data_IF_972236146068
#
_entry.id   IF_972236146068
#
_cell.length_a   1.000
_cell.length_b   1.000
_cell.length_c   1.000
_cell.angle_alpha   90.00
_cell.angle_beta   90.00
_cell.angle_gamma   90.00
#
_symmetry.space_group_name_H-M   'P 1'
#
loop_
_entity.id
_entity.type
_entity.pdbx_description
1 polymer ?
#
# COMPACT_ATOMS: atom_id res chain seq x y z
N UNK A 1 6.58 25.31 11.89
CA UNK A 1 6.82 24.37 13.00
C UNK A 1 6.56 22.73 12.49
N UNK A 2 8.01 22.61 12.95
CA UNK A 2 8.22 20.88 12.39
C UNK A 2 7.71 19.66 13.92
N UNK A 3 6.70 19.12 13.23
CA UNK A 3 5.60 18.24 14.09
C UNK A 3 6.82 17.11 14.25
N UNK A 4 8.22 17.40 14.93
CA UNK A 4 8.99 15.92 14.67
C UNK A 4 8.42 15.94 16.75
N UNK A 5 7.57 14.62 17.13
CA UNK A 5 7.77 13.62 18.03
C UNK A 5 6.19 14.08 18.62
N UNK A 6 5.58 14.07 17.55
CA UNK A 6 4.15 14.15 18.24
C UNK A 6 3.65 12.34 17.96
N UNK A 7 3.58 11.82 18.89
CA UNK A 7 2.60 10.27 18.53
C UNK A 7 1.37 10.22 18.71
N UNK A 8 0.94 10.16 17.40
CA UNK A 8 -0.50 9.56 17.38
C UNK A 8 -0.61 7.91 17.52
N UNK A 9 -2.27 8.03 18.63
CA UNK A 9 -2.26 6.74 19.03
C UNK A 9 -2.98 6.06 17.68
N UNK A 10 -2.81 4.98 17.40
CA UNK A 10 -3.60 4.25 16.27
C UNK A 10 -4.07 2.91 16.89
N UNK A 11 -5.36 2.44 16.61
CA UNK A 11 -6.16 1.12 17.15
C UNK A 11 -5.21 0.08 16.19
N UNK A 12 -4.60 -0.52 16.45
CA UNK A 12 -4.32 -1.69 15.39
C UNK A 12 -5.01 -2.59 14.63
N UNK A 13 -6.59 -2.77 14.95
CA UNK A 13 -7.74 -2.35 14.17
C UNK A 13 -7.82 -2.06 13.05
N UNK A 14 -7.22 -0.94 13.09
CA UNK A 14 -7.76 0.09 12.16
C UNK A 14 -6.50 -0.23 10.90
N UNK A 15 -5.24 -0.58 11.19
CA UNK A 15 -4.10 -0.88 10.93
C UNK A 15 -4.36 -2.10 10.01
N UNK A 16 -5.21 -3.32 10.65
CA UNK A 16 -5.51 -4.64 10.20
C UNK A 16 -6.26 -4.40 9.30
N UNK A 17 -7.33 -3.40 8.94
CA UNK A 17 -8.21 -3.10 8.10
C UNK A 17 -7.53 -2.57 7.09
N UNK A 18 -6.65 -1.73 6.98
CA UNK A 18 -5.91 -1.28 5.76
C UNK A 18 -4.96 -2.51 5.54
N UNK A 19 -4.65 -2.70 6.09
CA UNK A 19 -3.23 -4.17 5.60
C UNK A 19 -4.53 -5.19 4.94
N UNK A 20 -5.50 -5.34 5.14
CA UNK A 20 -6.68 -6.53 4.38
C UNK A 20 -6.99 -5.78 3.52
N UNK A 21 -7.51 -4.68 3.25
CA UNK A 21 -7.70 -4.16 1.60
C UNK A 21 -6.28 -3.94 0.90
N UNK A 22 -5.53 -3.89 1.30
CA UNK A 22 -4.17 -3.61 0.76
C UNK A 22 -3.40 -4.78 0.24
N UNK A 23 -3.82 -6.01 1.04
CA UNK A 23 -3.22 -7.19 0.03
C UNK A 23 -3.50 -7.59 -1.29
N UNK A 24 -4.92 -7.94 -1.72
CA UNK A 24 -5.25 -8.00 -2.98
C UNK A 24 -4.78 -6.93 -3.75
N UNK A 25 -4.56 -6.01 -3.94
CA UNK A 25 -4.15 -5.13 -4.51
C UNK A 25 -2.76 -4.90 -4.80
N UNK A 26 -1.53 -5.10 -3.92
CA UNK A 26 -0.75 -5.80 -3.97
C UNK A 26 -0.49 -7.02 -4.80
N UNK A 27 -1.03 -7.96 -4.69
CA UNK A 27 -0.69 -9.24 -5.21
C UNK A 27 -1.32 -8.50 -6.75
N UNK A 28 -2.43 -7.85 -7.07
CA UNK A 28 -2.62 -7.91 -8.69
C UNK A 28 -1.39 -7.05 -9.34
N UNK A 29 -1.33 -5.63 -8.32
CA UNK A 29 0.36 -4.73 -9.09
C UNK A 29 1.40 -5.48 -9.07
N UNK A 30 1.55 -6.23 -8.16
CA UNK A 30 2.90 -7.29 -8.57
C UNK A 30 2.75 -7.72 -9.61
N UNK A 31 1.80 -8.88 -10.06
CA UNK A 31 1.37 -9.41 -11.12
C UNK A 31 1.60 -9.11 -12.62
N UNK A 32 0.97 -7.57 -12.47
CA UNK A 32 0.72 -6.68 -13.26
C UNK A 32 2.12 -5.88 -13.94
N UNK A 33 3.15 -5.81 -13.21
CA UNK A 33 4.61 -5.43 -13.11
C UNK A 33 5.10 -6.78 -13.72
N UNK A 34 4.91 -8.16 -13.35
CA UNK A 34 5.81 -9.03 -13.84
C UNK A 34 5.76 -9.10 -15.02
N UNK A 35 4.05 -8.76 -15.78
CA UNK A 35 3.81 -8.90 -16.84
C UNK A 35 3.87 -8.33 -17.50
N UNK A 36 4.05 -7.24 -17.37
CA UNK A 36 5.16 -5.52 -17.62
C UNK A 36 6.13 -5.93 -18.06
N UNK A 37 7.14 -6.65 -17.25
CA UNK A 37 8.49 -6.73 -17.53
C UNK A 37 9.02 -7.94 -18.61
N UNK A 38 7.91 -8.80 -17.94
CA UNK A 38 8.35 -9.75 -19.15
C UNK A 38 8.37 -9.40 -20.69
N UNK A 39 7.48 -8.55 -20.87
CA UNK A 39 6.94 -8.08 -22.36
C UNK A 39 5.54 -8.51 -22.56
N UNK A 40 4.81 -9.58 -21.82
CA UNK A 40 3.28 -9.59 -22.17
C UNK A 40 2.52 -8.50 -22.48
N UNK A 41 2.77 -7.21 -21.88
CA UNK A 41 1.90 -6.03 -22.07
C UNK A 41 2.07 -5.00 -22.41
N UNK A 42 2.10 -4.59 -23.47
CA UNK A 42 2.65 -3.13 -23.83
C UNK A 42 2.30 -2.13 -23.16
N UNK A 43 2.73 -1.21 -22.08
CA UNK A 43 2.44 0.14 -21.50
C UNK A 43 3.29 1.15 -22.44
N UNK A 44 2.66 2.63 -22.40
CA UNK A 44 3.29 3.70 -22.47
C UNK A 44 4.46 3.89 -21.05
N UNK A 45 5.24 4.85 -21.42
CA UNK A 45 6.20 5.11 -20.19
C UNK A 45 5.23 5.83 -19.13
N UNK A 46 4.03 7.18 -19.39
CA UNK A 46 3.69 7.32 -18.15
C UNK A 46 3.18 5.87 -17.50
N UNK A 47 2.23 5.22 -18.24
CA UNK A 47 1.79 3.80 -17.49
C UNK A 47 2.47 3.03 -16.77
N UNK A 48 4.01 2.71 -17.20
CA UNK A 48 5.21 2.12 -16.18
C UNK A 48 5.12 3.24 -15.15
N UNK A 49 5.64 4.26 -15.18
CA UNK A 49 5.97 5.04 -14.15
C UNK A 49 4.61 4.71 -12.80
N UNK A 50 3.62 4.75 -13.38
CA UNK A 50 2.32 5.10 -12.41
C UNK A 50 1.86 3.75 -11.86
N UNK A 51 1.87 2.19 -12.64
CA UNK A 51 2.13 0.94 -12.02
C UNK A 51 3.55 0.99 -10.92
N UNK A 52 4.53 1.45 -11.37
CA UNK A 52 5.94 1.27 -10.44
C UNK A 52 5.69 1.88 -9.48
N UNK A 53 4.72 3.28 -8.68
CA UNK A 53 4.82 3.89 -8.10
C UNK A 53 3.61 3.40 -7.00
N UNK A 54 2.26 2.69 -8.15
CA UNK A 54 1.41 2.29 -6.84
C UNK A 54 2.17 0.63 -6.41
N UNK A 55 2.56 0.23 -6.98
CA UNK A 55 3.56 -1.15 -6.79
C UNK A 55 4.04 -1.24 -5.73
N UNK A 56 5.36 -0.14 -5.62
CA UNK A 56 5.78 0.46 -4.73
C UNK A 56 5.22 0.78 -2.95
N UNK A 57 4.19 2.07 -3.31
CA UNK A 57 3.71 2.22 -2.60
C UNK A 57 2.69 0.28 -1.72
N UNK A 58 2.34 0.19 -2.52
CA UNK A 58 1.88 -1.62 -1.92
C UNK A 58 2.71 -2.19 -1.08
N UNK A 59 3.53 -2.23 -1.64
CA UNK A 59 4.85 -3.40 -1.58
C UNK A 59 5.28 -2.82 -0.06
N UNK A 60 5.56 -1.28 0.37
CA UNK A 60 5.75 -0.35 1.28
C UNK A 60 4.45 -1.01 2.66
N UNK A 61 3.51 -1.07 2.35
CA UNK A 61 2.73 -0.69 3.32
C UNK A 61 2.58 -2.35 3.91
N UNK A 62 2.54 -2.79 2.85
CA UNK A 62 2.40 -4.67 2.97
C UNK A 62 3.40 -5.10 4.19
N UNK A 63 4.68 -4.83 3.89
CA UNK A 63 6.36 -4.49 4.85
C UNK A 63 5.98 -4.23 6.06
N UNK A 64 5.42 -2.60 6.03
CA UNK A 64 5.45 -2.21 7.33
C UNK A 64 3.97 -2.36 8.44
N UNK A 65 3.07 -2.60 7.67
CA UNK A 65 1.98 -3.55 8.48
C UNK A 65 2.21 -4.84 9.03
N UNK A 66 3.16 -5.65 8.53
CA UNK A 66 3.49 -6.59 8.88
C UNK A 66 4.16 -6.85 9.97
N UNK A 67 5.38 -5.94 9.87
CA UNK A 67 6.09 -5.72 10.87
C UNK A 67 5.03 -5.15 12.13
N UNK A 68 3.81 -3.92 12.01
CA UNK A 68 3.67 -3.36 13.23
C UNK A 68 2.53 -4.47 13.80
N UNK A 69 1.76 -4.94 12.93
CA UNK A 69 1.50 -6.43 13.21
C UNK A 69 1.09 -7.13 14.05
N UNK A 70 3.03 -7.63 13.80
CA UNK A 70 3.66 -8.50 14.11
C UNK A 70 4.24 -8.29 15.71
N UNK A 71 4.49 -6.85 16.00
CA UNK A 71 5.08 -6.79 17.21
C UNK A 71 4.03 -6.09 18.21
N UNK A 72 2.85 -5.37 17.66
CA UNK A 72 1.42 -5.34 18.19
C UNK A 72 0.93 -6.76 18.73
N UNK A 73 0.66 -8.15 17.83
CA UNK A 73 0.22 -9.53 18.36
C UNK A 73 1.24 -9.72 19.85
N UNK A 74 2.92 -9.37 19.56
CA UNK A 74 3.51 -10.16 20.18
C UNK A 74 3.53 -9.16 21.45
N UNK A 75 3.47 -8.17 21.27
CA UNK A 75 2.90 -7.51 22.78
C UNK A 75 1.63 -7.19 23.55
N UNK A 76 1.01 -7.96 22.66
CA UNK A 76 -1.08 -7.84 22.81
C UNK A 76 -1.13 -6.52 22.92
N UNK A 77 -0.93 -5.42 21.98
CA UNK A 77 -0.94 -4.37 22.19
C UNK A 77 -2.41 -3.77 21.49
N UNK A 78 -3.63 -3.07 21.45
CA UNK A 78 -4.10 -2.71 21.13
C UNK A 78 -4.43 -1.55 20.21
N UNK A 79 -3.25 -0.56 20.39
CA UNK A 79 -2.57 0.54 20.04
C UNK A 79 -1.62 1.02 20.04
N UNK A 80 -0.87 0.80 18.24
CA UNK A 80 0.38 1.26 18.48
C UNK A 80 0.29 2.90 18.26
N UNK A 81 1.75 3.69 18.67
CA UNK A 81 1.76 5.22 19.07
C UNK A 81 2.77 5.61 17.91
N UNK A 82 2.47 5.40 16.54
CA UNK A 82 3.50 5.98 15.52
C UNK A 82 3.22 7.86 15.26
N UNK A 83 4.58 8.12 14.50
CA UNK A 83 5.37 9.44 14.40
C UNK A 83 4.19 9.73 13.54
N UNK A 84 3.52 11.52 14.14
CA UNK A 84 2.38 12.11 13.41
C UNK A 84 2.84 12.19 12.14
N UNK A 85 3.87 12.24 11.30
CA UNK A 85 4.78 11.84 9.92
C UNK A 85 4.28 10.80 9.50
N UNK A 86 4.89 9.76 10.23
CA UNK A 86 5.13 8.02 9.86
C UNK A 86 3.43 8.24 9.12
N UNK A 87 2.10 8.21 10.24
CA UNK A 87 1.07 7.71 9.96
C UNK A 87 0.37 9.16 8.68
N UNK A 88 0.69 9.85 8.72
CA UNK A 88 0.32 10.44 7.48
C UNK A 88 1.10 10.48 6.22
N UNK A 89 2.06 9.35 6.12
CA UNK A 89 2.62 8.83 4.72
C UNK A 89 1.73 7.51 4.83
N UNK A 90 2.31 6.78 5.36
CA UNK A 90 0.95 5.90 6.03
C UNK A 90 -0.63 5.99 4.71
N UNK A 91 -1.44 7.22 5.48
CA UNK A 91 -2.66 7.22 4.99
C UNK A 91 -2.44 7.75 3.69
N UNK A 92 -1.17 8.66 3.22
CA UNK A 92 -0.97 9.17 1.69
C UNK A 92 -0.80 7.98 0.49
N UNK A 93 0.30 6.90 1.34
CA UNK A 93 0.07 5.59 0.49
C UNK A 93 -0.92 4.79 0.29
N UNK A 94 -1.74 4.79 1.54
CA UNK A 94 -3.16 4.10 1.15
C UNK A 94 -4.15 4.67 0.19
N UNK A 95 -4.01 5.82 0.71
CA UNK A 95 -5.02 6.50 -0.78
C UNK A 95 -4.49 6.11 -2.16
N UNK A 96 -3.21 6.57 -2.20
CA UNK A 96 -2.65 5.81 -3.68
C UNK A 96 -3.11 4.25 -4.22
N UNK A 97 -2.58 3.42 -3.02
CA UNK A 97 -3.09 1.79 -3.27
C UNK A 97 -4.63 2.04 -3.88
N UNK A 98 -5.31 2.24 -2.90
CA UNK A 98 -6.68 2.15 -3.12
C UNK A 98 -7.10 3.17 -4.80
N UNK A 99 -6.58 4.10 -5.07
CA UNK A 99 -6.83 4.61 -6.43
C UNK A 99 -6.32 3.74 -7.36
N UNK A 100 -5.29 3.13 -7.24
CA UNK A 100 -4.69 1.81 -8.25
C UNK A 100 -5.91 0.58 -8.56
N UNK A 101 -7.25 0.75 -8.13
CA UNK A 101 -8.48 -0.06 -8.13
C UNK A 101 -8.74 0.68 -9.79
N UNK A 102 -8.70 1.98 -9.61
CA UNK A 102 -9.75 2.60 -10.81
C UNK A 102 -8.88 3.01 -11.57
N UNK A 103 -7.41 2.70 -11.58
CA UNK A 103 -6.74 3.08 -12.41
C UNK A 103 -6.24 1.90 -13.45
N UNK A 104 -7.18 2.43 -15.11
CA UNK A 104 -7.13 1.06 -16.01
C UNK A 104 -5.67 0.73 -16.68
N UNK A 105 -4.90 0.06 -16.53
CA UNK A 105 -3.54 -0.01 -17.30
C UNK A 105 -3.70 -0.46 -18.43
N UNK A 106 -4.17 -0.23 -19.32
CA UNK A 106 -4.40 -0.48 -20.71
C UNK A 106 -5.50 -1.47 -20.65
N UNK A 107 -6.36 -2.17 -21.69
CA UNK A 107 -7.53 -3.13 -21.81
C UNK A 107 -7.18 -3.89 -20.90
N UNK A 108 -6.81 -4.11 -19.42
CA UNK A 108 -6.76 -5.14 -18.21
C UNK A 108 -8.12 -5.16 -17.84
N UNK A 109 -9.01 -5.08 -18.01
CA UNK A 109 -10.62 -5.63 -17.95
C UNK A 109 -10.41 -7.04 -17.64
N UNK A 110 -9.44 -7.79 -17.31
CA UNK A 110 -9.72 -8.91 -16.98
C UNK A 110 -9.10 -9.23 -15.46
N UNK A 111 -8.53 -7.75 -14.79
CA UNK A 111 -8.12 -8.11 -13.53
C UNK A 111 -9.18 -6.90 -12.79
N UNK A 112 -10.31 -6.51 -13.41
CA UNK A 112 -11.03 -5.66 -12.48
C UNK A 112 -12.55 -6.56 -11.78
N UNK A 113 -13.06 -7.47 -12.42
CA UNK A 113 -13.68 -8.75 -12.44
C UNK A 113 -13.18 -9.83 -11.54
#
# INVERSE_FOLDING_TARGET
MSNKGKKTPVKVSVIQVIYDATLPIYYRLNALTEDVMSGAYPLSLAEKSLLLEHTSHAISLKFLFEDILEEASSEKLQVVYLDSSEFKNILYMSKTVERSNRVIFNNTGIWSH
#
